data_IF_621020639558
#
_entry.id   IF_621020639558
#
_cell.length_a   1.000
_cell.length_b   1.000
_cell.length_c   1.000
_cell.angle_alpha   90.00
_cell.angle_beta   90.00
_cell.angle_gamma   90.00
#
_symmetry.space_group_name_H-M   'P 1'
#
loop_
_entity.id
_entity.type
_entity.pdbx_description
1 polymer ?
#
# COMPACT_ATOMS: atom_id res chain seq x y z
N UNK A 1 19.62 -1.09 -9.56
CA UNK A 1 19.45 0.40 -9.53
C UNK A 1 20.91 0.90 -9.73
N UNK A 2 21.10 2.31 -10.23
CA UNK A 2 22.92 3.30 -10.22
C UNK A 2 22.70 3.61 -9.21
N UNK A 3 24.41 3.82 -9.21
CA UNK A 3 24.88 4.98 -7.85
C UNK A 3 24.18 6.25 -7.95
N UNK A 4 23.42 6.83 -8.72
CA UNK A 4 22.80 7.91 -8.91
C UNK A 4 21.10 7.86 -7.76
N UNK A 5 20.39 6.69 -8.16
CA UNK A 5 19.68 6.24 -7.71
C UNK A 5 19.52 6.18 -6.05
N UNK A 6 20.18 5.31 -5.96
CA UNK A 6 20.81 5.27 -4.43
C UNK A 6 20.93 7.08 -3.76
N UNK A 7 21.73 7.73 -4.21
CA UNK A 7 22.12 9.22 -3.52
C UNK A 7 20.73 10.25 -3.47
N UNK A 8 19.52 9.64 -4.57
CA UNK A 8 18.20 10.24 -4.25
C UNK A 8 17.62 9.88 -3.74
N UNK A 9 17.22 8.47 -3.21
CA UNK A 9 16.50 7.87 -2.09
C UNK A 9 16.93 8.17 -0.85
N UNK A 10 18.16 8.07 -0.52
CA UNK A 10 18.94 8.62 0.64
C UNK A 10 18.67 10.29 1.22
N UNK A 11 18.61 10.78 -0.33
CA UNK A 11 17.93 12.48 0.36
C UNK A 11 16.38 12.75 0.49
N UNK A 12 16.00 11.81 -0.34
CA UNK A 12 14.60 11.58 -0.28
C UNK A 12 13.66 10.96 1.46
N UNK A 13 14.77 10.15 1.34
CA UNK A 13 14.80 9.87 3.16
C UNK A 13 15.00 10.86 4.01
N UNK A 14 15.99 11.46 3.99
CA UNK A 14 16.35 12.58 5.13
C UNK A 14 15.20 13.38 5.10
N UNK A 15 14.93 14.10 4.08
CA UNK A 15 13.59 15.21 3.95
C UNK A 15 12.42 15.10 4.04
N UNK A 16 12.10 13.80 4.15
CA UNK A 16 10.70 12.94 4.30
C UNK A 16 10.20 13.54 5.62
N UNK A 17 8.84 13.82 5.74
CA UNK A 17 8.44 14.09 6.82
C UNK A 17 8.50 12.58 7.65
N UNK A 18 8.59 12.90 9.00
CA UNK A 18 8.76 11.64 9.94
C UNK A 18 8.00 10.78 10.13
N UNK A 19 6.41 11.28 10.05
CA UNK A 19 5.20 10.50 9.55
C UNK A 19 5.24 9.40 8.15
N UNK A 20 6.27 9.48 7.64
CA UNK A 20 6.28 8.86 6.09
C UNK A 20 7.76 8.06 6.20
N UNK A 21 8.58 8.64 7.15
CA UNK A 21 9.78 7.48 7.81
C UNK A 21 9.53 6.28 8.95
N UNK A 22 8.49 6.79 9.65
CA UNK A 22 8.33 6.22 10.51
C UNK A 22 7.13 5.01 10.08
N UNK A 23 6.77 5.08 9.21
CA UNK A 23 6.10 4.01 8.52
C UNK A 23 6.30 2.37 8.63
N UNK A 24 5.83 1.48 9.23
CA UNK A 24 6.22 0.05 9.42
C UNK A 24 6.45 -0.18 7.67
N UNK A 25 7.19 -1.46 8.10
CA UNK A 25 7.90 -2.07 6.14
C UNK A 25 7.26 -3.35 6.13
N UNK A 26 6.49 -3.76 7.27
CA UNK A 26 5.84 -5.22 7.41
C UNK A 26 4.68 -5.29 8.00
N UNK A 27 3.68 -6.34 7.81
CA UNK A 27 2.28 -6.46 8.63
C UNK A 27 3.05 -6.58 10.43
N UNK A 28 4.32 -7.07 10.62
CA UNK A 28 4.56 -7.52 12.32
C UNK A 28 4.30 -6.28 12.69
N UNK A 29 5.19 -5.42 11.96
CA UNK A 29 5.67 -3.64 12.70
C UNK A 29 4.58 -2.91 12.79
N UNK A 30 3.06 -3.30 12.55
CA UNK A 30 1.94 -2.49 12.15
C UNK A 30 1.64 -2.54 13.55
N UNK A 31 1.15 -1.05 14.11
CA UNK A 31 0.96 -0.79 15.39
C UNK A 31 -0.50 -1.02 15.62
N UNK A 32 -1.44 -1.87 16.62
CA UNK A 32 -2.42 -1.95 16.43
C UNK A 32 -3.09 -3.01 15.57
N UNK A 33 -4.79 -3.25 15.27
CA UNK A 33 -5.37 -3.66 14.49
C UNK A 33 -5.19 -5.38 14.63
N UNK A 34 -4.77 -5.51 15.87
CA UNK A 34 -4.38 -7.66 15.98
C UNK A 34 -5.67 -8.63 16.07
N UNK A 35 -6.65 -7.88 16.31
CA UNK A 35 -7.99 -8.39 16.07
C UNK A 35 -8.20 -8.73 14.73
N UNK A 36 -7.74 -8.12 13.53
CA UNK A 36 -7.86 -8.84 12.14
C UNK A 36 -6.74 -8.44 11.51
N UNK A 37 -5.18 -8.29 11.93
CA UNK A 37 -4.15 -8.67 11.48
C UNK A 37 -3.28 -9.93 12.31
N UNK A 38 -3.78 -9.96 13.69
CA UNK A 38 -2.84 -10.96 13.97
C UNK A 38 -2.52 -12.50 13.55
N UNK A 39 -1.91 -13.75 13.10
CA UNK A 39 -1.87 -14.59 12.45
C UNK A 39 -2.92 -16.09 13.07
N UNK A 40 -3.69 -16.20 11.86
CA UNK A 40 -5.06 -17.41 12.01
C UNK A 40 -6.08 -16.30 11.59
N UNK A 41 -5.94 -15.09 11.62
CA UNK A 41 -7.24 -14.29 11.16
C UNK A 41 -7.70 -13.60 9.94
N UNK A 42 -8.74 -13.87 9.60
CA UNK A 42 -9.41 -14.17 7.90
C UNK A 42 -8.60 -13.20 7.23
N UNK A 43 -8.38 -11.52 8.05
CA UNK A 43 -7.81 -10.83 6.91
C UNK A 43 -6.17 -10.91 6.97
N UNK A 44 -5.35 -11.48 7.82
CA UNK A 44 -4.04 -11.93 7.59
C UNK A 44 -4.02 -13.07 6.93
N UNK A 45 -4.62 -14.29 6.58
CA UNK A 45 -4.78 -14.97 5.84
C UNK A 45 -4.82 -15.48 4.23
N UNK A 46 -6.01 -14.21 4.09
CA UNK A 46 -6.66 -13.56 2.90
C UNK A 46 -4.94 -12.93 2.32
N UNK A 47 -4.26 -12.45 2.76
CA UNK A 47 -2.92 -11.45 2.82
C UNK A 47 -1.95 -12.55 2.61
N UNK A 48 -1.93 -13.51 3.42
CA UNK A 48 -0.66 -14.62 3.72
C UNK A 48 -0.66 -15.48 2.02
N UNK A 49 -1.93 -15.71 1.75
CA UNK A 49 -2.37 -16.73 0.82
C UNK A 49 -1.94 -16.11 -0.81
N UNK A 50 -2.23 -14.68 -0.73
CA UNK A 50 -2.59 -13.85 -1.72
C UNK A 50 -3.36 -14.03 -2.68
N UNK A 51 -4.55 -14.30 -2.00
CA UNK A 51 -6.26 -14.09 -2.11
C UNK A 51 -6.91 -12.93 -1.54
N UNK A 52 -6.78 -11.81 -2.01
CA UNK A 52 -7.47 -11.12 -1.47
C UNK A 52 -8.45 -10.41 -2.07
N UNK A 53 -9.67 -10.64 -1.67
CA UNK A 53 -11.06 -9.72 -1.93
C UNK A 53 -10.98 -7.88 -1.93
N UNK A 54 -11.31 -7.85 -3.21
CA UNK A 54 -12.03 -5.98 -3.29
C UNK A 54 -12.63 -5.99 -1.46
N UNK A 55 -11.79 -4.74 -0.81
CA UNK A 55 -12.19 -4.39 0.61
C UNK A 55 -12.32 -2.73 1.04
N UNK A 56 -13.09 -2.84 1.52
CA UNK A 56 -12.71 -0.92 1.87
C UNK A 56 -12.87 -1.04 3.01
N UNK A 57 -11.34 0.04 3.75
CA UNK A 57 -10.86 0.23 4.82
C UNK A 57 -11.60 1.16 5.64
N UNK A 58 -12.02 1.01 6.47
CA UNK A 58 -12.77 2.43 6.98
C UNK A 58 -12.10 2.57 8.50
N UNK A 59 -12.50 3.84 8.95
CA UNK A 59 -11.78 4.46 10.09
C UNK A 59 -11.39 5.77 10.54
N UNK A 60 -10.92 6.36 11.25
CA UNK A 60 -10.71 7.95 12.10
C UNK A 60 -9.61 7.94 10.99
N UNK A 61 -9.12 9.27 10.73
CA UNK A 61 -7.63 9.44 10.06
C UNK A 61 -6.76 9.19 11.23
N UNK A 62 -5.54 9.24 10.51
CA UNK A 62 -4.65 8.70 11.46
C UNK A 62 -4.83 6.81 11.67
N UNK A 63 -5.68 6.11 11.42
CA UNK A 63 -5.91 5.03 11.46
C UNK A 63 -4.70 3.80 10.78
N UNK A 64 -3.95 4.68 9.96
CA UNK A 64 -3.29 3.81 9.24
C UNK A 64 -3.78 2.96 7.80
N UNK A 65 -4.82 3.39 7.30
CA UNK A 65 -5.45 2.97 6.14
C UNK A 65 -4.54 2.72 4.69
N UNK A 66 -4.05 3.90 4.70
CA UNK A 66 -3.29 3.90 3.80
C UNK A 66 -1.90 3.08 3.92
N UNK A 67 -1.22 3.32 5.11
CA UNK A 67 -0.36 2.44 5.45
C UNK A 67 -0.54 0.96 5.05
N UNK A 68 -2.20 0.29 5.63
CA UNK A 68 -2.30 -1.25 5.61
C UNK A 68 -2.45 -1.56 4.07
N UNK A 69 -2.55 -0.52 3.04
CA UNK A 69 -3.00 -1.08 1.89
C UNK A 69 -1.83 -1.01 1.39
N UNK A 70 -0.88 -0.16 1.88
CA UNK A 70 0.40 -0.15 0.65
C UNK A 70 1.63 -1.46 1.96
N UNK A 71 1.35 -2.01 2.70
CA UNK A 71 1.76 -3.32 3.30
C UNK A 71 0.95 -4.24 2.55
N UNK A 72 -0.09 -4.13 2.37
CA UNK A 72 -1.27 -5.95 1.91
C UNK A 72 -0.29 -5.75 0.22
N UNK A 73 -0.01 -4.79 -0.24
CA UNK A 73 0.32 -4.58 -1.57
C UNK A 73 1.75 -5.07 -1.59
N UNK A 74 2.79 -5.32 -0.56
CA UNK A 74 3.89 -5.82 -0.52
C UNK A 74 4.27 -6.90 -0.10
N UNK A 75 3.27 -7.06 0.66
CA UNK A 75 2.96 -8.46 1.22
C UNK A 75 2.40 -9.74 0.27
N UNK A 76 2.56 -9.54 -0.84
CA UNK A 76 1.30 -9.87 -2.01
C UNK A 76 2.13 -9.64 -3.61
N UNK A 77 1.65 -10.47 -4.42
CA UNK A 77 1.79 -10.28 -5.99
C UNK A 77 1.16 -9.19 -6.66
N UNK A 78 1.16 -8.25 -5.98
CA UNK A 78 -0.33 -7.35 -6.42
C UNK A 78 0.25 -6.09 -6.76
N UNK A 79 0.24 -5.16 -8.04
CA UNK A 79 0.30 -4.22 -8.26
C UNK A 79 -0.44 -2.99 -7.46
N UNK A 80 0.17 -2.09 -6.99
CA UNK A 80 0.24 -0.43 -5.68
C UNK A 80 -0.33 0.44 -6.61
N UNK A 81 -1.51 1.00 -6.76
CA UNK A 81 -1.89 2.42 -7.51
C UNK A 81 -2.45 3.61 -6.46
N UNK A 82 -2.13 4.39 -6.14
CA UNK A 82 -2.54 4.90 -5.11
C UNK A 82 -3.43 6.50 -5.73
N UNK A 83 -4.99 6.24 -5.74
CA UNK A 83 -5.95 7.28 -5.86
C UNK A 83 -6.13 8.11 -4.90
N UNK A 84 -6.63 9.36 -5.01
CA UNK A 84 -6.94 10.12 -4.50
C UNK A 84 -8.86 11.01 -5.00
N UNK A 85 -9.54 10.28 -4.05
CA UNK A 85 -10.36 11.11 -4.71
C UNK A 85 -10.97 12.74 -4.54
N UNK A 86 -9.91 13.32 -3.28
CA UNK A 86 -10.18 14.78 -3.76
C UNK A 86 -8.99 15.36 -4.85
N UNK A 87 -8.29 14.24 -5.09
CA UNK A 87 -7.29 15.46 -6.28
C UNK A 87 -7.74 15.23 -7.57
N UNK A 88 -8.14 13.24 -7.95
CA UNK A 88 -8.29 12.79 -8.85
C UNK A 88 -9.17 12.75 -9.49
N UNK A 89 -9.55 12.79 -10.24
CA UNK A 89 -10.59 13.03 -11.41
C UNK A 89 -10.88 11.68 -12.43
N UNK A 90 -12.25 11.55 -13.27
CA UNK A 90 -12.44 10.53 -14.49
C UNK A 90 -11.49 9.97 -15.08
N UNK A 91 -10.77 10.46 -15.55
CA UNK A 91 -9.53 11.08 -16.26
C UNK A 91 -8.18 10.06 -15.96
N UNK A 92 -8.13 10.40 -14.48
CA UNK A 92 -6.92 9.59 -13.87
C UNK A 92 -7.53 8.15 -13.13
N UNK A 93 -8.68 7.40 -12.99
CA UNK A 93 -9.16 6.41 -12.74
C UNK A 93 -8.77 5.78 -14.04
N UNK A 94 -9.42 6.10 -15.11
CA UNK A 94 -9.61 5.50 -16.79
C UNK A 94 -7.85 5.27 -16.97
N UNK A 95 -7.15 6.08 -16.64
CA UNK A 95 -5.94 5.95 -17.16
C UNK A 95 -5.21 4.40 -16.25
N UNK A 96 -5.41 4.40 -14.65
CA UNK A 96 -5.13 3.39 -14.21
C UNK A 96 -5.58 2.08 -14.24
N UNK A 97 -7.07 1.88 -15.07
CA UNK A 97 -7.61 0.52 -15.48
C UNK A 97 -7.11 0.64 -16.64
N UNK A 98 -6.52 1.56 -17.89
CA UNK A 98 -5.86 1.14 -18.62
C UNK A 98 -4.76 0.25 -18.28
N UNK A 99 -3.29 1.14 -17.56
CA UNK A 99 -2.29 0.62 -17.24
C UNK A 99 -2.56 -0.58 -16.60
N UNK A 100 -3.75 -1.11 -15.78
CA UNK A 100 -3.95 -2.30 -14.92
C UNK A 100 -4.07 -3.60 -16.13
N UNK A 101 -5.06 -3.08 -17.17
CA UNK A 101 -4.66 -4.04 -18.66
C UNK A 101 -3.88 -4.64 -18.88
N UNK A 102 -2.98 -3.66 -19.43
CA UNK A 102 -1.97 -3.86 -19.91
C UNK A 102 -0.73 -4.79 -19.13
N UNK A 103 -0.95 -4.50 -17.73
CA UNK A 103 -0.39 -5.16 -16.91
C UNK A 103 -0.62 -6.62 -16.82
N UNK A 104 -1.87 -6.96 -17.16
CA UNK A 104 -2.69 -8.52 -17.30
C UNK A 104 -2.37 -8.93 -18.48
N UNK A 105 -2.10 -8.26 -19.58
CA UNK A 105 -1.29 -8.62 -20.85
C UNK A 105 -3.17 -8.91 -21.36
N UNK A 106 -3.85 -7.85 -21.10
CA UNK A 106 -5.69 -7.96 -21.51
C UNK A 106 -5.43 -6.90 -22.73
#
# INVERSE_FOLDING_TARGET
>A
MTLFDHRKQELQNRIAPLSTRMRPQNLDEYAGQKHILSPGKVLRRAIDEDRLPSMILWGPPGSGKTTLARLVAGETNSYFEQLSAVTSGVKDVRAVMAAANDRLGQ
#
